data_IF_767866698282
#
_entry.id   IF_767866698282
#
_cell.length_a   1.000
_cell.length_b   1.000
_cell.length_c   1.000
_cell.angle_alpha   90.00
_cell.angle_beta   90.00
_cell.angle_gamma   90.00
#
_symmetry.space_group_name_H-M   'P 1'
#
loop_
_entity.id
_entity.type
_entity.pdbx_description
1 polymer ?
#
# COMPACT_ATOMS: atom_id res chain seq x y z
N UNK A 1 -30.27 46.73 -20.72
CA UNK A 1 -29.01 47.19 -21.52
C UNK A 1 -27.92 46.47 -20.54
N UNK A 2 -27.71 45.58 -20.11
CA UNK A 2 -26.82 44.90 -19.85
C UNK A 2 -25.25 45.03 -19.40
N UNK A 3 -25.23 46.32 -18.13
CA UNK A 3 -23.54 46.50 -18.04
C UNK A 3 -22.48 45.39 -17.98
N UNK A 4 -22.06 44.85 -19.16
CA UNK A 4 -20.86 43.71 -18.45
C UNK A 4 -19.88 44.34 -17.72
N UNK A 5 -20.43 44.62 -16.06
CA UNK A 5 -19.14 44.74 -15.27
C UNK A 5 -17.63 43.73 -15.69
N UNK A 6 -17.48 43.80 -16.14
CA UNK A 6 -15.82 43.13 -16.29
C UNK A 6 -15.11 43.49 -14.93
N UNK A 7 -15.49 42.40 -14.15
CA UNK A 7 -14.79 42.25 -13.04
C UNK A 7 -13.10 42.59 -12.63
N UNK A 8 -12.37 41.51 -14.14
CA UNK A 8 -10.76 41.56 -14.44
C UNK A 8 -10.52 42.42 -15.30
N UNK A 9 -10.08 43.80 -14.56
CA UNK A 9 -9.82 44.57 -15.74
C UNK A 9 -8.42 43.73 -16.21
N UNK A 10 -7.80 44.29 -17.74
CA UNK A 10 -6.39 43.80 -18.17
C UNK A 10 -5.50 44.48 -17.36
N UNK A 11 -4.38 43.87 -16.42
CA UNK A 11 -3.71 44.43 -15.76
C UNK A 11 -2.29 44.42 -16.54
N UNK A 12 -2.21 43.65 -17.30
CA UNK A 12 -1.22 43.99 -18.30
C UNK A 12 -1.32 45.45 -19.24
N UNK A 13 -2.13 46.18 -19.48
CA UNK A 13 -2.40 47.20 -19.70
C UNK A 13 -1.80 48.67 -19.16
N UNK A 14 -1.53 47.88 -17.98
CA UNK A 14 -1.17 48.88 -17.13
C UNK A 14 0.44 48.81 -16.74
N UNK A 15 1.35 47.96 -17.51
CA UNK A 15 2.36 47.80 -16.83
C UNK A 15 3.11 48.76 -17.75
N UNK A 16 3.84 49.82 -17.16
CA UNK A 16 4.59 50.94 -17.09
C UNK A 16 5.63 50.48 -18.11
N UNK A 17 6.75 51.39 -18.96
CA UNK A 17 7.01 50.47 -20.01
C UNK A 17 8.68 49.91 -19.73
N UNK A 18 8.15 48.99 -19.59
CA UNK A 18 9.32 47.50 -18.34
C UNK A 18 10.32 47.47 -20.02
N UNK A 19 11.45 47.54 -19.56
CA UNK A 19 12.28 47.14 -21.08
C UNK A 19 11.99 45.66 -20.98
N UNK A 20 11.32 44.72 -22.18
CA UNK A 20 11.23 43.65 -21.47
C UNK A 20 12.88 43.41 -21.92
N UNK A 21 13.56 42.45 -20.94
CA UNK A 21 14.98 41.36 -21.48
C UNK A 21 14.59 39.97 -21.39
N UNK A 22 15.09 39.60 -22.50
CA UNK A 22 15.14 38.40 -22.58
C UNK A 22 15.77 37.34 -21.78
N UNK A 23 15.93 36.73 -20.75
CA UNK A 23 16.47 35.63 -19.53
C UNK A 23 16.94 35.02 -20.92
N UNK A 24 17.96 34.54 -21.38
CA UNK A 24 18.46 33.76 -22.41
C UNK A 24 18.88 32.75 -21.70
N UNK A 25 19.56 32.73 -20.60
CA UNK A 25 19.69 31.78 -19.78
C UNK A 25 19.43 31.68 -18.27
N UNK A 26 18.52 30.75 -17.52
CA UNK A 26 18.53 31.00 -16.12
C UNK A 26 19.14 30.62 -15.10
N UNK A 27 20.52 29.84 -15.87
CA UNK A 27 21.99 29.57 -15.38
C UNK A 27 22.71 30.73 -14.80
N UNK A 28 22.72 31.77 -15.36
CA UNK A 28 22.76 32.97 -15.02
C UNK A 28 22.22 33.61 -13.74
N UNK A 29 21.18 33.60 -13.46
CA UNK A 29 20.49 33.53 -12.16
C UNK A 29 20.72 32.56 -10.67
N UNK A 30 20.66 31.44 -11.19
CA UNK A 30 20.79 30.21 -10.42
C UNK A 30 22.85 30.44 -9.98
N UNK A 31 23.41 30.70 -8.94
CA UNK A 31 24.41 30.61 -7.97
C UNK A 31 25.23 29.20 -8.01
N UNK A 32 25.87 29.38 -7.98
CA UNK A 32 26.94 27.54 -8.59
C UNK A 32 27.01 26.89 -7.33
N UNK A 33 26.91 27.44 -6.17
CA UNK A 33 26.52 26.75 -5.24
C UNK A 33 24.91 26.53 -4.11
N UNK A 34 23.96 26.62 -5.35
CA UNK A 34 22.44 26.73 -4.96
C UNK A 34 22.44 25.09 -4.84
N UNK A 35 21.86 24.63 -4.15
CA UNK A 35 21.72 23.30 -3.40
C UNK A 35 20.95 22.27 -5.05
N UNK A 36 20.31 23.29 -5.61
CA UNK A 36 19.36 22.74 -7.10
C UNK A 36 20.48 22.10 -8.13
N UNK A 37 22.17 22.70 -8.10
CA UNK A 37 22.83 22.00 -9.27
C UNK A 37 23.05 20.61 -8.64
N UNK A 38 23.19 20.64 -6.93
CA UNK A 38 23.51 19.15 -6.37
C UNK A 38 22.86 18.00 -6.91
N UNK A 39 21.23 18.55 -6.64
CA UNK A 39 19.83 17.71 -6.59
C UNK A 39 20.25 17.27 -8.39
N UNK A 40 20.00 17.75 -9.39
CA UNK A 40 20.71 18.00 -10.75
C UNK A 40 21.78 16.74 -10.87
N UNK A 41 23.22 17.35 -10.48
CA UNK A 41 24.22 16.32 -10.78
C UNK A 41 24.06 14.78 -10.43
N UNK A 42 23.50 14.59 -8.66
CA UNK A 42 23.49 13.32 -8.29
C UNK A 42 22.00 12.46 -8.97
N UNK A 43 21.25 13.40 -9.55
CA UNK A 43 19.67 12.73 -10.38
C UNK A 43 20.12 11.92 -11.86
N UNK A 44 21.99 12.96 -12.32
CA UNK A 44 22.54 12.39 -13.82
C UNK A 44 22.71 11.21 -13.37
N UNK A 45 23.67 10.87 -12.45
CA UNK A 45 24.47 9.84 -12.08
C UNK A 45 24.11 8.96 -11.45
N UNK A 46 22.56 8.88 -11.05
CA UNK A 46 22.11 7.82 -11.01
C UNK A 46 21.58 6.90 -11.87
N UNK A 47 21.57 5.35 -11.49
CA UNK A 47 20.95 4.59 -12.76
C UNK A 47 19.20 4.75 -12.94
N UNK A 48 18.63 5.01 -13.21
CA UNK A 48 17.66 5.41 -13.17
C UNK A 48 16.21 3.85 -14.52
N UNK A 49 17.24 3.01 -14.28
CA UNK A 49 16.32 2.24 -15.52
C UNK A 49 15.19 1.38 -14.92
N UNK A 50 15.39 1.03 -13.06
CA UNK A 50 14.52 0.51 -12.98
C UNK A 50 13.02 1.76 -13.01
N UNK A 51 13.25 3.14 -12.61
CA UNK A 51 12.48 4.03 -12.37
C UNK A 51 11.79 4.04 -13.93
N UNK A 52 12.15 3.97 -15.45
CA UNK A 52 12.09 4.08 -16.69
C UNK A 52 11.13 2.77 -17.05
N UNK A 53 11.24 1.28 -16.52
CA UNK A 53 10.82 0.09 -16.69
C UNK A 53 9.08 0.45 -15.82
N UNK A 54 9.05 1.23 -15.04
CA UNK A 54 7.88 1.59 -14.25
C UNK A 54 6.92 1.97 -15.58
N UNK A 55 7.24 2.57 -16.48
CA UNK A 55 6.78 3.55 -17.48
C UNK A 55 6.24 2.66 -18.95
N UNK A 56 5.46 2.49 -19.03
CA UNK A 56 4.88 1.95 -20.60
C UNK A 56 5.46 2.75 -21.74
N UNK A 57 4.67 4.13 -21.67
CA UNK A 57 4.85 5.06 -23.22
C UNK A 57 5.01 6.56 -22.19
N UNK A 58 6.28 7.19 -22.25
CA UNK A 58 6.55 8.36 -22.10
C UNK A 58 6.73 9.30 -23.23
N UNK A 59 5.75 10.48 -22.77
CA UNK A 59 5.66 11.65 -23.93
C UNK A 59 6.89 12.58 -23.96
N UNK A 60 6.95 12.79 -25.47
CA UNK A 60 7.69 13.57 -25.93
C UNK A 60 7.71 14.97 -25.30
N UNK A 61 6.66 15.44 -25.18
CA UNK A 61 6.29 17.30 -24.71
C UNK A 61 5.37 16.77 -23.21
N UNK A 62 6.31 16.51 -22.58
CA UNK A 62 6.18 15.96 -21.08
C UNK A 62 7.20 15.96 -20.13
N UNK A 63 7.40 16.58 -19.07
CA UNK A 63 8.41 16.57 -18.23
C UNK A 63 8.84 15.01 -18.06
N UNK A 64 10.20 14.35 -17.78
CA UNK A 64 10.29 13.34 -18.03
C UNK A 64 10.46 12.71 -17.04
N UNK A 65 10.67 11.31 -17.00
CA UNK A 65 10.26 10.55 -15.48
C UNK A 65 11.72 11.08 -14.33
N UNK A 66 13.08 11.30 -14.71
CA UNK A 66 14.23 11.80 -14.70
C UNK A 66 14.27 13.20 -14.03
N UNK A 67 13.24 14.37 -14.67
CA UNK A 67 13.22 15.62 -14.26
C UNK A 67 12.31 15.83 -13.52
N UNK A 68 11.31 14.63 -13.09
CA UNK A 68 9.94 15.07 -12.41
C UNK A 68 10.60 14.35 -11.14
N UNK A 69 11.79 13.66 -11.09
CA UNK A 69 12.39 12.93 -9.64
C UNK A 69 13.13 14.31 -9.00
N UNK A 70 14.06 14.88 -10.02
CA UNK A 70 14.56 16.05 -9.76
C UNK A 70 13.64 17.04 -8.97
N UNK A 71 12.47 17.05 -9.47
CA UNK A 71 11.24 17.93 -8.79
C UNK A 71 11.07 17.66 -7.59
N UNK A 72 10.70 16.43 -7.39
CA UNK A 72 10.20 15.82 -6.27
C UNK A 72 11.17 16.09 -5.15
N UNK A 73 11.99 15.84 -5.23
CA UNK A 73 13.77 15.44 -4.68
C UNK A 73 13.96 17.26 -3.84
N UNK A 74 13.90 17.96 -4.77
CA UNK A 74 13.79 19.73 -4.28
C UNK A 74 13.00 20.17 -3.63
N UNK A 75 11.68 19.44 -4.61
CA UNK A 75 10.38 20.15 -3.60
C UNK A 75 10.46 19.53 -1.64
N UNK A 76 10.85 18.49 -1.91
CA UNK A 76 11.05 17.98 -0.35
C UNK A 76 11.98 18.43 0.26
N UNK A 77 13.26 19.23 -0.07
CA UNK A 77 14.09 20.05 0.48
C UNK A 77 13.69 21.48 1.14
N UNK A 78 12.90 21.48 -0.11
CA UNK A 78 11.95 22.86 0.40
C UNK A 78 10.92 22.56 0.85
N UNK A 79 10.61 21.64 2.28
CA UNK A 79 9.65 21.15 2.52
C UNK A 79 8.25 21.47 1.73
N UNK A 80 7.88 21.28 0.38
CA UNK A 80 6.91 21.28 -0.14
C UNK A 80 6.62 20.30 -1.01
N UNK A 81 5.39 19.24 0.22
CA UNK A 81 4.81 18.18 -0.15
C UNK A 81 3.60 18.10 -1.16
N UNK A 82 2.87 19.41 -1.34
CA UNK A 82 1.68 19.07 -1.73
C UNK A 82 1.78 18.92 -3.57
N UNK A 83 1.41 17.95 -4.21
CA UNK A 83 1.56 17.83 -5.69
C UNK A 83 1.07 19.22 -6.41
N UNK A 84 0.00 20.15 -5.66
CA UNK A 84 -0.65 21.72 -5.96
C UNK A 84 0.45 22.55 -5.92
N UNK A 85 1.07 22.38 -5.03
CA UNK A 85 2.14 23.50 -4.78
C UNK A 85 3.63 23.27 -5.62
N UNK A 86 4.06 21.96 -5.62
CA UNK A 86 5.33 21.37 -6.38
C UNK A 86 4.50 21.81 -7.97
N UNK A 87 3.68 21.67 -8.21
CA UNK A 87 3.05 22.56 -9.33
C UNK A 87 2.83 23.78 -9.64
N UNK A 88 3.36 24.79 -8.54
CA UNK A 88 2.80 26.44 -8.15
C UNK A 88 4.63 26.36 -8.33
N UNK A 89 5.40 26.14 -7.84
CA UNK A 89 6.56 26.08 -7.50
C UNK A 89 7.16 26.41 -9.17
N UNK A 90 7.15 25.37 -9.79
CA UNK A 90 7.19 24.66 -10.95
C UNK A 90 6.68 25.80 -12.32
N UNK A 91 6.03 26.64 -12.04
CA UNK A 91 5.53 27.81 -12.28
C UNK A 91 6.37 29.33 -11.98
N UNK A 92 7.08 29.67 -11.25
CA UNK A 92 7.13 30.56 -9.92
C UNK A 92 8.28 30.68 -9.55
N UNK A 93 9.27 29.34 -9.81
CA UNK A 93 10.37 29.57 -9.47
C UNK A 93 11.40 29.28 -10.27
N UNK A 94 12.27 30.28 -9.99
CA UNK A 94 13.71 29.93 -10.94
C UNK A 94 14.43 28.79 -10.92
N UNK A 95 14.51 27.76 -9.80
CA UNK A 95 15.14 26.72 -9.62
C UNK A 95 14.55 25.40 -10.06
N UNK A 96 13.08 25.46 -9.61
CA UNK A 96 11.77 24.48 -10.32
C UNK A 96 12.16 24.13 -12.22
N UNK A 97 11.96 25.90 -12.61
CA UNK A 97 12.12 25.90 -14.10
C UNK A 97 13.40 25.47 -14.55
N UNK A 98 14.53 25.67 -14.02
CA UNK A 98 15.75 24.88 -14.42
C UNK A 98 15.77 23.77 -14.21
N UNK A 99 15.28 22.87 -13.35
CA UNK A 99 15.42 21.28 -13.63
C UNK A 99 14.14 21.05 -14.38
N UNK A 100 13.13 22.03 -15.14
CA UNK A 100 12.37 21.43 -16.01
C UNK A 100 13.23 22.03 -17.10
N UNK A 101 14.18 22.21 -17.65
CA UNK A 101 15.19 22.40 -18.58
C UNK A 101 13.84 22.79 -19.95
N UNK A 102 13.25 23.92 -20.00
CA UNK A 102 12.46 24.72 -21.04
C UNK A 102 10.95 23.25 -21.02
N UNK A 103 10.81 21.98 -20.27
CA UNK A 103 9.63 21.57 -20.57
C UNK A 103 8.72 22.51 -19.67
N UNK A 104 7.47 21.79 -20.33
CA UNK A 104 6.11 22.44 -19.44
C UNK A 104 5.73 21.94 -17.82
N UNK A 105 5.55 22.53 -17.34
CA UNK A 105 5.19 22.54 -15.43
C UNK A 105 4.23 21.15 -15.46
N UNK A 106 4.44 20.33 -15.13
CA UNK A 106 3.87 18.65 -15.03
C UNK A 106 2.64 19.41 -13.66
N UNK A 107 1.41 18.63 -14.45
CA UNK A 107 0.24 18.64 -14.04
C UNK A 107 0.50 17.86 -12.07
N UNK A 108 -0.39 18.67 -11.19
CA UNK A 108 -0.54 17.91 -10.00
C UNK A 108 -0.75 16.62 -9.98
N UNK A 109 -1.53 16.05 -10.83
CA UNK A 109 -1.73 14.60 -11.05
C UNK A 109 -0.64 13.99 -11.44
N UNK A 110 -0.47 14.15 -12.52
CA UNK A 110 1.31 13.94 -13.15
C UNK A 110 2.07 13.44 -11.72
N UNK A 111 2.48 14.33 -11.14
CA UNK A 111 3.49 14.47 -9.56
C UNK A 111 2.74 12.95 -8.70
N UNK A 112 1.60 13.25 -8.41
CA UNK A 112 0.85 12.41 -7.21
C UNK A 112 1.04 10.73 -8.21
N UNK A 113 0.73 10.88 -9.39
CA UNK A 113 0.85 9.72 -9.97
C UNK A 113 2.14 8.92 -10.25
N UNK A 114 3.41 9.80 -10.13
CA UNK A 114 4.72 9.60 -10.15
C UNK A 114 5.07 9.13 -8.85
N UNK A 115 4.69 9.68 -7.51
CA UNK A 115 5.34 9.35 -6.56
C UNK A 115 4.66 7.88 -5.91
N UNK A 116 3.18 8.02 -6.53
CA UNK A 116 2.31 6.85 -5.72
C UNK A 116 2.58 5.55 -6.69
N UNK A 117 2.74 5.84 -7.87
CA UNK A 117 2.94 4.31 -8.89
C UNK A 117 4.15 3.96 -8.99
N UNK A 118 4.85 5.14 -9.53
CA UNK A 118 6.51 5.15 -10.31
C UNK A 118 7.21 5.11 -9.49
N UNK A 119 7.79 5.86 -8.27
CA UNK A 119 8.67 6.35 -7.83
C UNK A 119 8.25 5.07 -6.45
N UNK A 120 7.50 4.59 -5.58
CA UNK A 120 7.15 3.74 -4.83
C UNK A 120 7.68 2.24 -4.61
N UNK A 121 7.41 1.99 -6.32
CA UNK A 121 8.29 0.79 -6.68
C UNK A 121 9.79 0.65 -6.55
N UNK A 122 10.48 1.81 -6.62
CA UNK A 122 11.68 2.04 -6.84
C UNK A 122 12.51 2.56 -6.07
N UNK A 123 12.13 3.65 -5.21
CA UNK A 123 12.51 3.95 -4.02
C UNK A 123 13.16 3.53 -3.11
N UNK A 124 12.83 1.77 -2.54
CA UNK A 124 14.37 1.77 -1.87
C UNK A 124 15.61 1.23 -2.85
N UNK A 125 15.78 1.07 -3.59
CA UNK A 125 16.62 0.88 -5.21
C UNK A 125 17.51 2.06 -4.84
N UNK A 126 16.62 3.26 -5.43
CA UNK A 126 17.24 4.69 -5.37
C UNK A 126 17.60 5.29 -3.77
N UNK A 127 17.50 4.57 -3.04
CA UNK A 127 18.12 5.21 -1.85
C UNK A 127 19.34 4.19 -1.56
N UNK A 128 19.41 3.15 -2.05
CA UNK A 128 20.61 2.18 -1.91
C UNK A 128 21.51 2.69 -3.03
N UNK A 129 21.15 3.13 -3.91
CA UNK A 129 22.25 4.05 -4.90
C UNK A 129 22.57 5.19 -4.31
N UNK A 130 21.75 5.85 -3.68
CA UNK A 130 22.19 7.55 -3.09
C UNK A 130 23.17 6.89 -1.79
N UNK A 131 23.06 5.81 -1.43
CA UNK A 131 23.97 5.40 -0.10
C UNK A 131 25.39 4.85 -0.53
N UNK A 132 25.29 4.01 -1.92
CA UNK A 132 26.61 4.02 -2.70
C UNK A 132 27.66 5.15 -2.43
N UNK A 133 26.57 6.29 -3.45
CA UNK A 133 27.35 6.99 -3.76
C UNK A 133 27.70 7.99 -2.77
N UNK A 134 27.73 8.07 -2.15
CA UNK A 134 27.71 8.80 -0.66
C UNK A 134 29.09 8.09 0.20
N UNK A 135 29.01 6.98 0.02
CA UNK A 135 29.81 5.98 0.36
C UNK A 135 31.13 6.07 -0.41
N UNK A 136 31.19 6.31 -1.56
CA UNK A 136 32.60 6.49 -2.83
C UNK A 136 32.56 7.96 -2.39
N UNK A 137 32.20 9.22 -2.58
CA UNK A 137 32.44 9.97 -1.88
C UNK A 137 33.41 10.39 -0.34
N UNK A 138 33.19 9.49 0.40
CA UNK A 138 33.48 9.26 1.92
C UNK A 138 32.86 9.75 2.96
N UNK A 139 31.69 10.16 2.27
CA UNK A 139 30.18 11.13 3.25
C UNK A 139 30.15 9.57 4.43
N UNK A 140 29.81 8.67 4.24
CA UNK A 140 29.62 7.70 5.11
C UNK A 140 30.63 6.63 5.31
N UNK A 141 30.64 6.02 6.30
CA UNK A 141 31.93 5.44 7.57
C UNK A 141 31.93 3.94 6.54
N UNK A 142 30.04 3.27 6.74
CA UNK A 142 30.43 2.05 6.40
C UNK A 142 30.49 1.36 7.90
N UNK A 143 30.73 1.47 8.83
CA UNK A 143 31.54 1.17 10.13
C UNK A 143 30.32 0.61 11.14
N UNK A 144 29.33 1.71 10.95
CA UNK A 144 28.97 1.82 12.03
C UNK A 144 27.25 2.77 11.78
N UNK A 145 26.31 1.96 12.34
CA UNK A 145 25.04 2.32 12.28
C UNK A 145 24.17 2.43 13.17
N UNK A 146 23.36 3.56 13.48
CA UNK A 146 22.30 3.63 14.63
C UNK A 146 21.32 3.13 13.94
N UNK A 147 20.48 1.90 14.90
CA UNK A 147 19.14 2.24 14.51
C UNK A 147 18.40 3.08 15.35
N UNK A 148 17.32 3.56 14.71
CA UNK A 148 15.61 3.93 15.35
C UNK A 148 14.59 3.84 14.53
N UNK A 149 14.03 3.91 15.39
CA UNK A 149 12.12 3.85 14.40
C UNK A 149 11.22 4.54 15.72
N UNK A 150 10.09 4.19 14.60
CA UNK A 150 8.76 4.85 15.20
C UNK A 150 7.57 4.24 14.82
N UNK A 151 6.58 4.28 15.44
CA UNK A 151 5.38 3.31 15.46
C UNK A 151 3.98 4.34 15.06
N UNK A 152 3.76 4.32 13.57
CA UNK A 152 2.72 5.41 13.09
C UNK A 152 1.42 4.38 13.13
N UNK A 153 0.35 5.09 13.75
CA UNK A 153 -0.84 4.96 13.69
C UNK A 153 -1.17 4.51 12.50
N UNK A 154 -2.24 3.17 11.79
CA UNK A 154 -2.89 3.16 10.72
C UNK A 154 -4.43 3.49 10.90
N UNK A 155 -4.77 4.28 9.93
CA UNK A 155 -6.35 4.15 9.54
C UNK A 155 -7.12 3.63 9.95
N UNK A 156 -6.48 2.08 10.21
CA UNK A 156 -7.65 1.52 10.35
C UNK A 156 -8.40 0.69 11.42
N UNK A 157 -9.68 0.39 11.56
CA UNK A 157 -10.20 0.02 12.65
C UNK A 157 -9.87 -0.56 13.61
N UNK A 158 -9.67 -0.11 14.95
CA UNK A 158 -9.57 -1.66 16.02
C UNK A 158 -10.04 -2.57 16.20
N UNK A 159 -11.58 -2.59 16.04
CA UNK A 159 -12.43 -3.55 16.09
C UNK A 159 -12.58 -4.68 15.37
N UNK A 160 -11.48 -4.59 14.11
CA UNK A 160 -11.78 -5.00 12.90
C UNK A 160 -10.52 -6.41 12.72
N UNK A 161 -10.03 -6.44 13.57
CA UNK A 161 -8.85 -6.97 13.75
C UNK A 161 -8.59 -8.61 13.87
N UNK A 162 -7.99 -9.48 13.06
CA UNK A 162 -7.72 -10.81 13.07
C UNK A 162 -6.83 -11.66 13.85
N UNK A 163 -6.83 -12.33 14.42
CA UNK A 163 -5.68 -12.91 15.13
C UNK A 163 -5.67 -14.47 15.07
N UNK A 164 -4.47 -14.44 14.43
CA UNK A 164 -3.95 -16.27 14.47
C UNK A 164 -4.68 -17.37 14.94
N UNK A 165 -4.11 -16.79 16.39
CA UNK A 165 -4.94 -17.89 17.90
C UNK A 165 -6.08 -18.03 17.74
N UNK A 166 -6.79 -16.99 17.47
CA UNK A 166 -8.42 -16.85 16.96
C UNK A 166 -8.37 -17.89 15.74
N UNK A 167 -7.98 -17.43 14.76
CA UNK A 167 -8.56 -18.56 13.68
C UNK A 167 -8.13 -19.83 13.90
N UNK A 168 -7.07 -20.14 14.30
CA UNK A 168 -6.67 -21.52 15.32
C UNK A 168 -7.14 -22.41 15.73
N UNK A 169 -7.63 -21.80 16.86
CA UNK A 169 -9.10 -22.26 18.42
C UNK A 169 -9.88 -22.28 17.28
N UNK A 170 -10.54 -21.78 16.56
CA UNK A 170 -11.50 -21.89 15.97
C UNK A 170 -11.87 -22.98 14.90
N UNK A 171 -10.46 -23.10 14.26
CA UNK A 171 -10.79 -24.35 13.25
C UNK A 171 -10.29 -25.22 13.85
N UNK A 172 -9.89 -25.74 15.20
CA UNK A 172 -9.66 -26.57 15.33
C UNK A 172 -10.94 -27.73 16.50
N UNK A 173 -12.09 -26.49 16.45
CA UNK A 173 -13.43 -27.04 16.91
C UNK A 173 -13.88 -27.21 15.76
N UNK A 174 -13.98 -26.55 14.79
CA UNK A 174 -14.75 -26.82 13.45
C UNK A 174 -14.06 -28.16 13.07
N UNK A 175 -12.93 -28.83 12.99
CA UNK A 175 -12.56 -30.08 12.69
C UNK A 175 -13.34 -30.94 13.94
N UNK A 176 -13.25 -30.57 14.94
CA UNK A 176 -14.04 -31.34 16.05
C UNK A 176 -15.72 -32.11 14.98
N UNK A 177 -16.34 -30.37 14.65
CA UNK A 177 -17.85 -30.75 14.73
C UNK A 177 -17.86 -30.92 13.54
N UNK A 178 -16.66 -31.21 12.68
CA UNK A 178 -16.73 -31.48 10.97
C UNK A 178 -16.45 -33.22 11.31
N UNK A 179 -16.13 -33.54 12.17
CA UNK A 179 -16.12 -35.44 12.82
C UNK A 179 -17.46 -35.56 12.61
N UNK A 180 -17.49 -35.27 14.18
CA UNK A 180 -19.37 -35.48 14.69
C UNK A 180 -20.54 -35.64 13.03
N UNK A 181 -20.26 -34.15 12.53
CA UNK A 181 -21.51 -34.50 11.32
C UNK A 181 -21.19 -35.32 10.16
N UNK A 182 -19.52 -35.94 10.30
CA UNK A 182 -19.37 -36.99 9.14
C UNK A 182 -19.76 -38.35 9.64
N UNK A 183 -19.79 -38.54 10.87
CA UNK A 183 -19.86 -39.68 11.72
C UNK A 183 -21.82 -39.63 11.75
N UNK A 184 -22.15 -38.91 11.78
CA UNK A 184 -23.73 -38.19 12.13
C UNK A 184 -24.48 -38.57 10.14
N UNK A 185 -23.89 -38.16 9.17
CA UNK A 185 -24.16 -38.44 7.88
C UNK A 185 -24.25 -39.93 7.54
N UNK A 186 -22.94 -40.49 7.88
CA UNK A 186 -22.65 -42.15 7.71
C UNK A 186 -24.04 -43.01 8.23
N UNK A 187 -24.41 -42.27 9.43
CA UNK A 187 -24.78 -43.17 10.23
C UNK A 187 -26.64 -43.09 9.61
N UNK A 188 -26.91 -41.92 9.42
CA UNK A 188 -28.36 -41.51 8.83
C UNK A 188 -28.39 -41.70 7.51
N UNK A 189 -27.27 -41.79 6.48
CA UNK A 189 -27.49 -42.16 4.76
C UNK A 189 -26.88 -43.25 4.40
N UNK A 190 -26.40 -44.27 5.19
CA UNK A 190 -25.55 -45.50 5.26
C UNK A 190 -24.72 -45.03 3.94
N UNK A 191 -24.21 -44.19 4.57
CA UNK A 191 -22.59 -44.11 3.87
C UNK A 191 -21.29 -44.01 4.45
N UNK A 192 -20.11 -44.73 3.61
CA UNK A 192 -18.82 -44.97 4.12
C UNK A 192 -17.82 -44.18 3.72
N UNK A 193 -17.38 -43.06 4.03
CA UNK A 193 -16.62 -41.90 4.02
C UNK A 193 -15.31 -42.47 3.87
N UNK A 194 -14.40 -42.93 3.19
CA UNK A 194 -12.98 -43.22 3.77
C UNK A 194 -12.24 -41.86 3.81
N UNK A 195 -12.24 -41.34 5.19
CA UNK A 195 -10.77 -39.95 6.01
C UNK A 195 -9.69 -40.93 6.88
N UNK A 196 -8.27 -40.90 6.24
CA UNK A 196 -7.35 -40.91 7.51
C UNK A 196 -7.25 -40.09 8.02
N UNK A 197 -7.92 -40.08 9.54
CA UNK A 197 -8.17 -39.27 10.86
C UNK A 197 -7.75 -37.90 10.37
N UNK A 198 -7.80 -37.29 9.23
CA UNK A 198 -7.94 -36.10 8.86
C UNK A 198 -9.03 -35.28 7.85
N UNK A 199 -9.95 -34.93 8.14
CA UNK A 199 -10.98 -34.46 7.20
C UNK A 199 -10.64 -33.09 6.11
N UNK A 200 -10.26 -33.80 4.83
CA UNK A 200 -9.96 -32.72 3.79
C UNK A 200 -10.93 -32.31 3.20
N UNK A 201 -10.90 -31.28 2.21
CA UNK A 201 -12.07 -30.06 1.63
C UNK A 201 -12.44 -31.57 0.57
N UNK A 202 -11.58 -32.12 0.01
CA UNK A 202 -12.15 -33.18 -0.58
C UNK A 202 -12.58 -34.25 -0.36
N UNK A 203 -12.51 -34.80 0.72
CA UNK A 203 -13.29 -35.68 1.44
C UNK A 203 -14.90 -34.71 1.54
N UNK A 204 -15.17 -33.59 2.00
CA UNK A 204 -16.13 -32.76 2.41
C UNK A 204 -17.03 -32.81 1.04
N UNK A 205 -16.46 -32.56 -0.54
CA UNK A 205 -16.92 -32.00 -1.47
C UNK A 205 -17.75 -33.30 -1.89
N UNK A 206 -16.61 -34.82 -1.50
CA UNK A 206 -16.91 -35.97 -2.08
C UNK A 206 -18.74 -36.40 -1.23
N UNK A 207 -18.70 -36.26 -0.28
CA UNK A 207 -19.90 -36.16 0.85
C UNK A 207 -21.07 -35.43 0.15
N UNK A 208 -20.02 -34.04 -0.12
CA UNK A 208 -21.53 -33.03 -0.82
C UNK A 208 -22.03 -34.06 -2.20
N UNK A 209 -21.59 -34.26 -3.29
CA UNK A 209 -21.87 -35.30 -4.15
C UNK A 209 -22.91 -36.30 -3.91
N UNK A 210 -22.66 -36.62 -3.04
CA UNK A 210 -22.78 -38.02 -2.33
C UNK A 210 -24.86 -37.86 -2.06
N UNK A 211 -25.12 -37.05 -0.89
CA UNK A 211 -25.81 -36.11 -0.57
C UNK A 211 -27.12 -35.97 -1.44
N UNK A 212 -25.91 -35.31 -2.75
CA UNK A 212 -27.36 -34.36 -3.88
C UNK A 212 -27.38 -35.57 -4.98
N UNK A 213 -26.76 -37.19 -4.41
CA UNK A 213 -27.38 -38.20 -4.89
C UNK A 213 -28.72 -38.40 -4.40
N UNK A 214 -28.54 -38.94 -3.02
CA UNK A 214 -30.05 -39.04 -2.60
C UNK A 214 -30.98 -37.76 -2.43
N UNK A 215 -30.79 -36.88 -2.71
CA UNK A 215 -31.70 -35.74 -3.35
C UNK A 215 -32.34 -35.88 -4.42
N UNK A 216 -31.74 -36.45 -5.34
CA UNK A 216 -32.27 -36.72 -6.59
C UNK A 216 -33.10 -38.12 -6.89
N UNK A 217 -32.78 -39.20 -6.18
CA UNK A 217 -33.06 -40.64 -5.70
C UNK A 217 -34.56 -40.13 -4.67
N UNK A 218 -34.62 -39.65 -3.77
CA UNK A 218 -35.92 -39.31 -3.04
C UNK A 218 -36.40 -38.29 -3.47
N UNK A 219 -36.48 -37.59 -4.68
CA UNK A 219 -36.78 -36.32 -5.53
C UNK A 219 -37.07 -35.49 -4.36
N UNK A 220 -36.14 -34.84 -3.75
CA UNK A 220 -36.60 -33.89 -2.69
C UNK A 220 -36.22 -32.63 -2.95
N UNK A 221 -37.71 -31.75 -3.17
CA UNK A 221 -37.74 -30.50 -3.16
C UNK A 221 -37.30 -29.43 -2.14
N UNK A 222 -36.48 -28.93 -2.54
CA UNK A 222 -35.94 -27.48 -1.12
C UNK A 222 -36.76 -26.52 -0.76
N UNK A 223 -37.55 -26.10 0.34
CA UNK A 223 -38.15 -25.44 0.44
C UNK A 223 -37.44 -23.99 1.81
N UNK A 224 -38.16 -22.95 1.87
CA UNK A 224 -37.52 -21.83 1.95
C UNK A 224 -38.24 -20.87 2.29
N UNK A 225 -38.12 -20.19 3.62
CA UNK A 225 -39.07 -19.43 3.77
C UNK A 225 -39.60 -19.23 5.03
N UNK A 226 -40.67 -18.48 5.64
CA UNK A 226 -41.17 -18.71 7.37
C UNK A 226 -42.04 -20.14 7.13
N UNK A 227 -41.75 -20.91 8.33
CA UNK A 227 -43.45 -21.53 8.58
C UNK A 227 -43.17 -22.77 7.53
N UNK A 228 -42.10 -22.99 6.59
CA UNK A 228 -41.41 -24.12 6.14
C UNK A 228 -40.80 -24.79 6.71
N UNK A 229 -40.72 -26.40 7.17
CA UNK A 229 -40.04 -27.37 7.83
C UNK A 229 -39.36 -28.17 6.72
N UNK A 230 -37.93 -27.84 6.98
CA UNK A 230 -36.85 -28.40 5.54
C UNK A 230 -36.74 -30.29 6.48
N UNK A 231 -36.40 -30.55 5.10
CA UNK A 231 -35.75 -32.08 5.48
C UNK A 231 -34.98 -31.98 6.38
N UNK A 232 -34.47 -33.51 6.13
CA UNK A 232 -33.25 -33.59 7.40
C UNK A 232 -32.10 -33.65 6.18
N UNK A 233 -32.00 -33.77 4.53
CA UNK A 233 -31.33 -33.75 3.89
C UNK A 233 -30.86 -32.30 3.59
N UNK A 234 -31.97 -31.21 3.37
CA UNK A 234 -31.79 -29.91 3.60
C UNK A 234 -31.18 -29.21 4.49
N UNK A 235 -31.24 -29.69 5.46
CA UNK A 235 -30.45 -29.36 6.68
C UNK A 235 -28.56 -29.55 6.55
N UNK A 236 -28.41 -30.92 6.46
CA UNK A 236 -27.33 -31.60 6.26
C UNK A 236 -26.54 -30.85 4.98
N UNK A 237 -27.25 -30.77 3.86
CA UNK A 237 -26.58 -30.22 2.71
C UNK A 237 -25.87 -28.58 3.10
N UNK A 238 -27.14 -27.87 3.69
CA UNK A 238 -26.60 -26.61 3.97
C UNK A 238 -25.19 -26.64 4.65
N UNK A 239 -25.83 -27.45 6.31
CA UNK A 239 -24.70 -27.65 6.88
C UNK A 239 -23.47 -27.59 6.48
N UNK A 240 -23.18 -28.49 5.62
CA UNK A 240 -22.05 -29.03 4.60
C UNK A 240 -21.57 -27.96 4.26
N UNK A 241 -21.97 -26.75 3.74
CA UNK A 241 -22.06 -25.89 2.77
C UNK A 241 -21.37 -24.85 3.65
N UNK A 242 -21.91 -24.90 5.06
CA UNK A 242 -21.54 -23.92 5.96
C UNK A 242 -20.26 -24.14 6.35
N UNK A 243 -19.90 -25.26 6.60
CA UNK A 243 -19.02 -25.72 6.78
C UNK A 243 -17.98 -25.47 5.58
N UNK A 244 -17.94 -26.11 4.37
CA UNK A 244 -16.96 -25.53 3.49
C UNK A 244 -16.70 -23.79 3.05
N UNK A 245 -17.72 -23.61 3.82
CA UNK A 245 -17.58 -22.26 3.27
C UNK A 245 -16.72 -21.31 4.52
N UNK A 246 -16.69 -21.92 5.84
CA UNK A 246 -15.65 -21.37 6.80
C UNK A 246 -14.38 -22.11 6.92
N UNK A 247 -13.98 -23.30 6.52
CA UNK A 247 -12.71 -23.28 5.92
C UNK A 247 -12.16 -23.10 5.27
N UNK A 248 -12.85 -22.71 3.82
CA UNK A 248 -12.23 -21.63 2.83
C UNK A 248 -12.03 -20.49 3.52
N UNK A 249 -12.71 -19.36 4.37
CA UNK A 249 -12.53 -18.34 5.01
C UNK A 249 -11.18 -18.26 6.17
N UNK A 250 -11.04 -19.59 6.76
CA UNK A 250 -10.02 -19.81 7.73
C UNK A 250 -8.42 -19.89 6.62
N UNK A 251 -8.56 -20.84 5.74
CA UNK A 251 -8.09 -20.36 4.81
C UNK A 251 -7.15 -19.36 4.09
N UNK A 252 -8.11 -18.53 3.55
CA UNK A 252 -7.85 -17.37 3.14
C UNK A 252 -7.63 -16.41 4.32
N UNK A 253 -7.93 -16.53 5.27
CA UNK A 253 -7.26 -15.43 6.63
C UNK A 253 -6.21 -15.76 7.05
N UNK A 254 -5.75 -17.00 7.06
CA UNK A 254 -4.52 -17.65 7.37
C UNK A 254 -3.16 -17.32 6.57
N UNK A 255 -3.50 -17.07 4.86
CA UNK A 255 -3.05 -16.97 3.93
C UNK A 255 -2.76 -15.41 3.91
N UNK A 256 -3.70 -14.58 3.96
CA UNK A 256 -3.68 -13.09 4.47
C UNK A 256 -2.55 -13.03 5.51
N UNK A 257 -2.69 -13.39 7.00
CA UNK A 257 -1.98 -13.38 7.67
C UNK A 257 -0.04 -13.87 7.85
N UNK A 258 0.21 -14.51 6.94
CA UNK A 258 1.38 -15.06 6.36
C UNK A 258 2.19 -15.65 7.66
N UNK A 259 3.00 -15.46 8.14
CA UNK A 259 4.07 -15.47 9.00
C UNK A 259 3.66 -14.73 10.65
N UNK A 260 2.80 -13.83 10.45
CA UNK A 260 2.59 -12.76 11.37
C UNK A 260 1.37 -13.23 12.40
N UNK A 261 1.29 -12.73 13.53
CA UNK A 261 0.24 -12.88 14.65
C UNK A 261 -0.90 -12.60 14.32
N UNK A 262 -1.21 -11.33 13.66
CA UNK A 262 -2.44 -10.94 13.32
C UNK A 262 -2.42 -9.17 12.07
N UNK A 263 -3.40 -9.08 11.63
CA UNK A 263 -3.66 -8.04 10.97
C UNK A 263 -5.36 -7.59 10.96
N UNK A 264 -5.12 -6.07 10.16
CA UNK A 264 -6.19 -5.17 10.42
C UNK A 264 -7.74 -5.69 8.81
N UNK A 265 -8.81 -6.12 8.76
CA UNK A 265 -9.25 -6.42 7.77
C UNK A 265 -9.52 -5.57 6.99
N UNK A 266 -8.96 -4.02 7.13
CA UNK A 266 -9.15 -2.83 6.34
C UNK A 266 -8.21 -2.47 6.25
N UNK A 267 -6.90 -2.60 6.91
CA UNK A 267 -5.65 -2.26 5.97
C UNK A 267 -4.60 -3.62 6.78
N UNK A 268 -4.82 -4.72 5.68
CA UNK A 268 -3.84 -6.21 5.38
C UNK A 268 -2.54 -5.49 6.19
N UNK A 269 -2.05 -4.36 6.11
CA UNK A 269 -0.50 -4.39 6.07
C UNK A 269 -0.28 -3.65 7.72
N UNK A 270 -1.23 -3.01 8.02
CA UNK A 270 -0.90 -2.69 9.34
C UNK A 270 -0.96 -4.11 10.70
N UNK A 271 -0.13 -4.20 11.75
CA UNK A 271 -0.19 -4.84 12.74
C UNK A 271 -0.89 -3.92 13.96
N UNK A 272 -1.28 -5.06 14.82
CA UNK A 272 -1.36 -4.49 16.19
C UNK A 272 -0.01 -3.90 17.16
N UNK A 273 0.24 -2.93 17.55
CA UNK A 273 1.53 -2.51 18.23
C UNK A 273 1.29 -2.08 19.41
N UNK A 274 1.83 -1.83 20.61
CA UNK A 274 1.86 -1.17 21.69
C UNK A 274 2.66 0.40 21.46
N UNK A 275 1.40 1.71 21.12
CA UNK A 275 2.26 2.58 20.66
C UNK A 275 2.97 3.48 22.21
N UNK A 276 3.86 4.47 21.47
CA UNK A 276 4.93 5.00 22.51
C UNK A 276 3.41 5.84 23.69
N UNK A 277 4.49 5.64 24.89
CA UNK A 277 3.81 6.23 25.76
C UNK A 277 3.26 7.52 25.65
N UNK A 278 2.01 8.55 26.07
CA UNK A 278 1.46 9.95 26.45
C UNK A 278 2.04 10.33 27.70
N UNK A 279 2.10 11.25 27.73
CA UNK A 279 2.85 12.18 29.15
C UNK A 279 1.94 11.61 30.27
N UNK A 280 0.96 10.94 30.01
CA UNK A 280 -0.11 10.15 30.97
C UNK A 280 0.07 8.52 31.09
N UNK A 281 1.57 8.16 30.70
CA UNK A 281 1.46 6.78 30.49
C UNK A 281 -0.09 5.73 29.91
N UNK A 282 -0.73 6.05 29.06
CA UNK A 282 -1.79 5.52 28.41
C UNK A 282 -1.11 4.78 27.21
N UNK A 283 0.03 3.80 27.12
CA UNK A 283 0.83 2.86 26.04
C UNK A 283 -0.52 2.61 25.45
N UNK A 284 -1.77 2.47 24.27
CA UNK A 284 -2.56 1.75 23.92
C UNK A 284 -2.07 1.10 22.50
N UNK A 285 -2.72 -0.74 22.79
CA UNK A 285 -2.64 -1.40 21.50
C UNK A 285 -3.57 -0.58 20.20
N UNK A 286 -2.93 -0.34 19.42
CA UNK A 286 -3.50 0.10 17.84
C UNK A 286 -3.02 -0.09 16.87
N UNK A 287 -3.81 -1.04 15.77
CA UNK A 287 -3.19 -0.93 14.49
C UNK A 287 -2.15 0.10 14.45
N UNK A 288 -0.93 -0.09 13.75
CA UNK A 288 0.21 0.58 13.38
C UNK A 288 1.20 0.15 12.26
N UNK A 289 1.80 1.13 11.72
CA UNK A 289 3.27 0.38 11.11
C UNK A 289 4.63 0.70 12.12
N UNK A 290 5.51 -0.09 12.10
CA UNK A 290 6.33 0.04 12.46
C UNK A 290 7.44 0.43 11.57
N UNK A 291 8.21 1.81 11.51
CA UNK A 291 9.24 2.38 10.56
C UNK A 291 10.44 2.19 11.64
N UNK A 292 11.41 1.74 10.78
CA UNK A 292 12.67 1.89 11.34
C UNK A 292 13.36 2.20 9.84
N UNK A 293 14.79 3.09 10.70
CA UNK A 293 15.63 3.44 9.88
C UNK A 293 17.10 3.28 10.33
N UNK A 294 18.00 3.40 9.51
CA UNK A 294 19.42 3.22 10.11
C UNK A 294 20.27 4.25 9.53
N UNK A 295 21.24 5.16 10.70
CA UNK A 295 21.73 6.50 10.40
C UNK A 295 22.83 6.19 10.09
N UNK A 296 24.01 6.36 9.47
CA UNK A 296 25.91 6.39 9.09
C UNK A 296 26.04 7.81 8.87
N UNK A 297 26.87 8.29 9.69
CA UNK A 297 27.47 9.60 9.54
C UNK A 297 26.39 10.86 9.27
N UNK A 298 25.50 10.75 10.10
CA UNK A 298 24.08 11.96 10.02
C UNK A 298 23.08 11.75 8.76
N UNK A 299 23.74 10.46 7.95
CA UNK A 299 22.80 10.25 6.53
C UNK A 299 21.70 8.98 6.85
N UNK A 300 20.56 9.32 6.75
CA UNK A 300 19.68 8.00 5.99
C UNK A 300 19.89 6.93 5.15
N UNK A 301 20.84 5.86 5.71
CA UNK A 301 21.20 5.07 4.76
C UNK A 301 20.25 3.55 4.32
N UNK A 302 19.76 3.36 5.36
CA UNK A 302 18.27 2.35 5.18
C UNK A 302 17.12 2.82 5.93
N UNK A 303 15.50 2.30 5.76
CA UNK A 303 14.60 2.22 5.87
C UNK A 303 13.50 1.06 5.31
N UNK A 304 13.31 0.93 6.37
CA UNK A 304 12.14 -0.66 6.52
C UNK A 304 10.38 -0.13 7.19
N UNK A 305 10.03 -0.72 6.31
CA UNK A 305 8.15 -0.72 7.40
C UNK A 305 8.06 -2.50 7.41
N UNK A 306 8.43 -2.58 8.58
CA UNK A 306 8.10 -3.97 9.63
C UNK A 306 6.78 -3.98 10.26
N UNK A 307 6.12 -5.56 10.45
CA UNK A 307 5.09 -5.55 10.66
C UNK A 307 5.38 -6.31 11.94
N UNK A 308 6.18 -5.81 12.63
CA UNK A 308 7.13 -6.56 14.11
C UNK A 308 7.03 -5.66 14.99
N UNK A 309 6.31 -5.69 16.12
CA UNK A 309 6.07 -4.87 17.23
C UNK A 309 7.77 -5.34 18.01
N UNK A 310 8.59 -3.86 18.08
CA UNK A 310 9.91 -4.02 18.31
C UNK A 310 9.37 -3.12 19.99
#
# INVERSE_FOLDING_TARGET
MLLNKIIQRDYTSFSLYYQIKLPLDLEISIPSDDPVRLVSAFVEEMDLSELYKTYGRIRKNQATPRQILKLVIYAAMNRIYSSRDIRKACKRDINFMYLLEGMPAPDHATIARFISLHFSVCAKTLLAQMSDLLYLLGEISGKTIFIDGTKIESAANKYTFVWKKAITKNQARLYTKLSSFVAECEELYGMKTVYHDSISIHTLKRLKKQLCRIKIQEEIVFVHGTGRRKTQLQKSLEQLDRYLEKLKEYTKKLYTLGDRNSYSKTDPDATFMRMKEDAMLNGQLKPAYNIQHGVDSEYITWIDISPRPT
#
